data_IF_923379858328
#
_entry.id   IF_923379858328
#
_cell.length_a   1.000
_cell.length_b   1.000
_cell.length_c   1.000
_cell.angle_alpha   90.00
_cell.angle_beta   90.00
_cell.angle_gamma   90.00
#
_symmetry.space_group_name_H-M   'P 1'
#
loop_
_entity.id
_entity.type
_entity.pdbx_description
1 polymer ?
#
# COMPACT_ATOMS: atom_id res chain seq x y z
N UNK A 1 24.05 -7.95 -8.38
CA UNK A 1 23.01 -8.01 -7.02
C UNK A 1 24.20 -7.60 -5.76
N UNK A 2 24.71 -6.91 -4.83
CA UNK A 2 25.95 -6.60 -4.35
C UNK A 2 25.49 -7.67 -3.39
N UNK A 3 26.72 -8.64 -2.58
CA UNK A 3 26.68 -9.72 -1.78
C UNK A 3 25.90 -9.49 -0.41
N UNK A 4 25.55 -8.15 0.32
CA UNK A 4 24.82 -7.47 0.64
C UNK A 4 23.46 -8.02 0.90
N UNK A 5 22.65 -7.15 -0.65
CA UNK A 5 21.07 -7.55 -0.70
C UNK A 5 21.04 -9.06 -1.30
N UNK A 6 21.91 -9.53 -1.49
CA UNK A 6 21.83 -11.42 -1.62
C UNK A 6 21.57 -12.19 -0.32
N UNK A 7 22.62 -11.64 0.81
CA UNK A 7 22.43 -12.23 2.09
C UNK A 7 20.88 -11.78 2.59
N UNK A 8 20.39 -10.62 2.78
CA UNK A 8 19.27 -10.03 3.05
C UNK A 8 17.81 -11.14 2.38
N UNK A 9 18.18 -11.41 1.16
CA UNK A 9 17.24 -12.19 0.41
C UNK A 9 16.95 -13.55 1.02
N UNK A 10 18.53 -14.13 1.22
CA UNK A 10 18.51 -15.04 2.03
C UNK A 10 17.97 -15.60 2.97
N UNK A 11 18.21 -15.02 3.90
CA UNK A 11 17.52 -14.66 5.31
C UNK A 11 16.20 -14.28 5.37
N UNK A 12 15.80 -13.64 4.83
CA UNK A 12 14.32 -13.83 4.39
C UNK A 12 13.84 -14.94 3.90
N UNK A 13 14.33 -15.37 2.39
CA UNK A 13 13.48 -16.61 1.72
C UNK A 13 13.79 -17.76 3.31
N UNK A 14 14.61 -17.88 3.87
CA UNK A 14 15.20 -19.26 5.11
C UNK A 14 13.62 -18.82 5.93
N UNK A 15 13.50 -17.52 6.65
CA UNK A 15 12.42 -16.79 7.33
C UNK A 15 11.02 -17.49 7.03
N UNK A 16 10.80 -17.11 5.42
CA UNK A 16 9.53 -16.99 5.01
C UNK A 16 9.18 -18.43 4.68
N UNK A 17 10.28 -19.52 4.50
CA UNK A 17 10.19 -21.07 4.37
C UNK A 17 9.37 -21.12 5.79
N UNK A 18 10.74 -21.07 6.50
CA UNK A 18 10.28 -21.31 8.18
C UNK A 18 8.79 -21.23 8.47
N UNK A 19 8.38 -19.77 8.54
CA UNK A 19 7.42 -18.98 9.49
C UNK A 19 7.21 -17.93 8.09
N UNK A 20 5.68 -18.72 7.32
CA UNK A 20 5.35 -17.76 6.24
C UNK A 20 4.50 -16.42 6.72
N UNK A 21 3.57 -17.03 7.82
CA UNK A 21 2.42 -15.86 8.23
C UNK A 21 3.24 -14.56 8.83
N UNK A 22 4.26 -15.23 10.08
CA UNK A 22 4.82 -14.01 11.07
C UNK A 22 5.87 -13.47 10.04
N UNK A 23 6.51 -13.89 9.01
CA UNK A 23 7.55 -12.79 8.25
C UNK A 23 6.83 -12.04 7.50
N UNK A 24 5.84 -12.46 6.90
CA UNK A 24 4.73 -11.61 6.05
C UNK A 24 4.60 -10.03 6.95
N UNK A 25 4.24 -10.81 8.26
CA UNK A 25 3.56 -9.76 9.21
C UNK A 25 4.72 -8.35 9.07
N UNK A 26 5.78 -9.07 9.82
CA UNK A 26 6.83 -8.56 10.14
C UNK A 26 7.54 -7.33 9.06
N UNK A 27 7.69 -8.21 7.94
CA UNK A 27 8.28 -7.24 7.01
C UNK A 27 7.30 -6.14 6.12
N UNK A 28 5.75 -6.93 6.33
CA UNK A 28 4.67 -5.71 5.35
C UNK A 28 4.60 -4.91 6.53
N UNK A 29 4.37 -4.62 7.93
CA UNK A 29 4.31 -3.79 8.96
C UNK A 29 5.40 -3.28 8.71
N UNK A 30 6.74 -3.30 8.67
CA UNK A 30 7.82 -2.52 8.55
C UNK A 30 8.15 -1.47 7.28
N UNK A 31 7.40 -2.21 6.37
CA UNK A 31 7.44 -1.55 4.77
C UNK A 31 6.40 -0.66 4.73
N UNK A 32 4.80 -1.16 5.60
CA UNK A 32 3.66 0.39 5.86
C UNK A 32 4.11 1.62 7.03
N UNK A 33 5.16 0.82 8.02
CA UNK A 33 5.79 2.03 8.56
C UNK A 33 6.59 3.18 7.80
N UNK A 34 7.25 1.99 6.63
CA UNK A 34 8.42 3.62 6.12
C UNK A 34 7.90 4.00 4.98
N UNK A 35 6.87 3.11 4.05
CA UNK A 35 5.99 3.80 3.52
C UNK A 35 4.85 5.54 4.10
N UNK A 36 4.62 5.38 5.39
CA UNK A 36 3.36 6.99 5.88
C UNK A 36 5.23 7.50 6.82
N UNK A 37 6.10 6.96 7.23
CA UNK A 37 7.47 8.20 7.50
C UNK A 37 7.75 8.73 5.96
N UNK A 38 7.73 8.30 4.96
CA UNK A 38 8.29 8.69 3.55
C UNK A 38 7.13 10.02 3.45
N UNK A 39 5.97 9.36 3.51
CA UNK A 39 4.61 10.32 3.01
C UNK A 39 4.33 11.04 4.13
N UNK A 40 4.79 11.21 5.49
CA UNK A 40 4.88 12.54 6.43
C UNK A 40 5.60 13.66 6.18
N UNK A 41 6.89 12.77 5.79
CA UNK A 41 8.13 13.67 5.24
C UNK A 41 7.85 14.22 3.97
N UNK A 42 7.33 13.85 2.86
CA UNK A 42 7.00 14.27 1.73
C UNK A 42 6.26 15.56 2.01
N UNK A 43 5.02 15.42 2.65
CA UNK A 43 3.95 16.07 2.94
C UNK A 43 4.63 17.56 3.72
N UNK A 44 5.58 17.35 4.91
CA UNK A 44 6.10 18.14 5.57
C UNK A 44 7.08 19.13 4.34
N UNK A 45 7.39 18.48 3.66
CA UNK A 45 8.35 19.09 3.04
C UNK A 45 7.40 20.00 2.06
N UNK A 46 6.43 19.42 1.40
CA UNK A 46 5.80 20.39 0.21
C UNK A 46 4.68 21.25 0.42
N UNK A 47 4.44 20.95 1.33
CA UNK A 47 3.57 22.07 2.28
C UNK A 47 3.98 23.42 3.65
N UNK A 48 5.81 23.21 3.36
CA UNK A 48 6.57 24.30 3.56
C UNK A 48 7.13 25.21 2.80
N UNK A 49 6.19 26.14 2.47
CA UNK A 49 6.57 27.60 1.96
C UNK A 49 7.17 28.34 2.05
N UNK A 50 8.76 28.14 1.25
CA UNK A 50 9.15 29.37 1.10
C UNK A 50 8.40 30.87 0.59
N UNK A 51 8.08 31.34 1.55
CA UNK A 51 7.48 32.31 1.76
C UNK A 51 7.34 33.86 2.29
N UNK A 52 7.67 35.17 1.32
CA UNK A 52 8.03 36.14 2.54
C UNK A 52 7.03 36.56 3.71
N UNK A 53 7.64 37.85 4.27
CA UNK A 53 7.28 37.87 5.62
C UNK A 53 5.68 38.22 5.60
N UNK A 54 4.75 38.43 4.89
CA UNK A 54 3.38 38.67 5.17
C UNK A 54 2.58 37.78 5.52
N UNK A 55 1.89 37.72 6.42
CA UNK A 55 1.42 36.33 7.27
C UNK A 55 -0.11 36.30 6.86
N UNK A 56 -1.03 35.61 6.04
CA UNK A 56 -2.22 35.89 5.95
C UNK A 56 -3.00 35.60 7.59
N UNK A 57 -4.03 35.90 8.14
CA UNK A 57 -4.65 36.60 9.35
C UNK A 57 -4.91 35.03 9.42
N UNK A 58 -4.92 33.63 8.96
CA UNK A 58 -5.25 32.69 9.54
C UNK A 58 -4.36 31.71 8.36
N UNK A 59 -3.23 31.29 9.25
CA UNK A 59 -2.46 30.05 9.06
C UNK A 59 -2.79 29.07 8.99
N UNK A 60 -2.90 27.81 8.74
CA UNK A 60 -3.64 26.28 9.08
C UNK A 60 -1.92 25.78 9.82
N UNK A 61 -2.31 25.15 10.77
CA UNK A 61 -1.31 24.81 11.36
C UNK A 61 -0.34 23.83 10.24
N UNK A 62 0.79 24.14 10.53
CA UNK A 62 2.48 23.43 9.69
C UNK A 62 1.64 22.10 9.96
N UNK A 63 2.04 20.89 8.88
CA UNK A 63 1.79 19.85 9.23
C UNK A 63 3.25 18.95 10.04
N UNK A 64 2.86 18.06 11.22
CA UNK A 64 3.99 17.85 11.47
C UNK A 64 4.33 16.48 11.94
N UNK A 65 4.94 15.73 11.86
CA UNK A 65 5.52 14.35 12.35
C UNK A 65 4.24 13.66 13.02
N UNK A 66 3.22 12.71 13.27
CA UNK A 66 2.83 11.95 13.73
C UNK A 66 3.14 10.62 13.62
N UNK A 67 3.87 10.21 15.15
CA UNK A 67 4.36 8.96 15.14
C UNK A 67 3.32 7.95 15.40
N UNK A 68 1.75 8.32 15.76
CA UNK A 68 0.72 7.40 15.70
C UNK A 68 0.10 7.21 14.81
N UNK A 69 0.59 8.19 13.40
CA UNK A 69 -0.22 7.44 12.40
C UNK A 69 0.89 6.33 11.73
N UNK A 70 2.67 6.77 11.75
CA UNK A 70 3.12 5.65 11.53
C UNK A 70 2.87 4.50 12.46
N UNK A 71 2.66 4.26 13.83
CA UNK A 71 2.24 3.03 14.46
C UNK A 71 0.94 2.53 13.90
N UNK A 72 0.09 3.22 12.99
CA UNK A 72 -1.41 2.61 12.70
C UNK A 72 -0.95 1.95 11.52
N UNK A 73 -0.14 2.76 10.69
CA UNK A 73 0.13 1.46 9.64
C UNK A 73 1.14 0.75 9.63
N UNK A 74 2.04 1.03 10.86
CA UNK A 74 2.88 -1.11 10.77
C UNK A 74 1.54 -1.62 11.76
N UNK A 75 0.72 -1.56 12.66
CA UNK A 75 -0.04 -1.98 13.03
C UNK A 75 -1.04 -3.10 11.73
N UNK A 76 -1.50 -1.92 10.63
CA UNK A 76 -2.63 -2.60 9.41
C UNK A 76 -1.52 -3.24 8.32
N UNK A 77 -0.24 -2.59 8.21
CA UNK A 77 0.91 -3.71 7.46
C UNK A 77 0.84 -5.10 8.33
N UNK A 78 1.05 -5.12 9.48
CA UNK A 78 1.23 -6.74 10.44
C UNK A 78 0.21 -7.51 10.30
N UNK A 79 -1.03 -7.29 9.89
CA UNK A 79 -2.70 -7.84 9.99
C UNK A 79 -2.52 -8.00 8.36
N UNK A 80 -2.39 -7.12 7.74
CA UNK A 80 -2.56 -7.78 6.21
C UNK A 80 -1.54 -8.62 5.19
N UNK A 81 0.02 -8.68 6.10
CA UNK A 81 0.72 -9.55 5.45
C UNK A 81 0.55 -10.58 5.35
N UNK A 82 0.01 -11.70 6.41
CA UNK A 82 -0.48 -12.50 6.64
C UNK A 82 -1.45 -12.98 5.37
N UNK A 83 -2.62 -12.05 5.29
CA UNK A 83 -3.80 -12.18 4.90
C UNK A 83 -3.52 -12.00 3.38
N UNK A 84 -2.74 -11.30 2.94
CA UNK A 84 -2.12 -11.12 1.26
C UNK A 84 -1.54 -12.49 0.96
N UNK A 85 -0.69 -12.78 1.79
CA UNK A 85 -0.10 -13.89 1.95
C UNK A 85 -0.48 -15.33 1.36
N UNK A 86 -1.70 -15.52 2.03
CA UNK A 86 -2.46 -16.47 2.08
C UNK A 86 -3.44 -16.43 0.78
N UNK A 87 -4.07 -14.93 0.01
CA UNK A 87 -4.87 -14.72 -1.06
C UNK A 87 -3.50 -14.80 -1.99
N UNK A 88 -2.64 -14.76 -2.51
CA UNK A 88 -1.49 -14.69 -2.78
C UNK A 88 -1.10 -16.97 -3.17
N UNK A 89 -1.43 -17.15 -2.28
CA UNK A 89 -0.98 -18.85 -2.57
C UNK A 89 -2.48 -19.45 -2.96
N UNK A 90 -3.43 -18.53 -2.28
CA UNK A 90 -4.98 -19.24 -3.01
C UNK A 90 -4.51 -19.30 -4.55
N UNK A 91 -4.56 -17.94 -5.38
CA UNK A 91 -4.35 -17.28 -6.58
C UNK A 91 -3.47 -18.49 -7.28
N UNK A 92 -2.02 -18.44 -6.61
CA UNK A 92 -0.89 -19.70 -7.06
C UNK A 92 -1.86 -21.12 -7.12
N UNK A 93 -2.55 -21.67 -6.81
CA UNK A 93 -3.12 -23.17 -6.65
C UNK A 93 -4.00 -22.66 -7.73
N UNK A 94 -5.00 -21.67 -7.71
CA UNK A 94 -6.46 -21.84 -8.53
C UNK A 94 -6.01 -21.44 -9.84
N UNK A 95 -5.31 -20.41 -10.39
CA UNK A 95 -5.27 -20.10 -11.58
C UNK A 95 -3.06 -20.61 -11.83
N UNK A 96 -2.65 -21.56 -12.02
CA UNK A 96 -0.93 -21.82 -12.29
C UNK A 96 -1.04 -21.29 -13.56
N UNK A 97 0.17 -20.38 -13.56
CA UNK A 97 0.69 -19.35 -14.19
C UNK A 97 1.73 -19.94 -15.36
N UNK A 98 2.24 -21.13 -14.96
CA UNK A 98 3.37 -22.39 -15.34
C UNK A 98 2.36 -23.58 -16.06
N UNK A 99 2.14 -23.76 -17.00
CA UNK A 99 1.41 -24.89 -18.20
C UNK A 99 2.26 -25.53 -18.27
N UNK A 100 2.05 -26.98 -18.63
CA UNK A 100 2.65 -27.99 -18.45
C UNK A 100 3.59 -27.84 -19.96
N UNK A 101 4.92 -27.29 -20.20
CA UNK A 101 5.73 -26.87 -21.37
C UNK A 101 6.70 -25.26 -20.68
N UNK A 102 6.12 -25.04 -19.38
CA UNK A 102 6.99 -23.91 -18.79
C UNK A 102 6.88 -22.19 -19.56
N UNK A 103 5.75 -22.27 -20.23
CA UNK A 103 5.90 -21.06 -20.99
C UNK A 103 4.69 -20.34 -19.97
N UNK A 104 4.07 -19.16 -19.74
CA UNK A 104 3.93 -18.30 -18.63
C UNK A 104 2.47 -18.56 -19.40
N UNK A 105 1.12 -18.74 -19.22
CA UNK A 105 -0.04 -18.63 -19.38
C UNK A 105 -0.58 -16.79 -19.25
N UNK A 106 -0.58 -16.03 -19.85
CA UNK A 106 -1.20 -14.57 -20.23
C UNK A 106 -2.57 -14.71 -19.78
N UNK A 107 -3.23 -16.06 -20.45
CA UNK A 107 -5.02 -15.71 -19.52
C UNK A 107 -5.18 -15.94 -17.95
N UNK A 108 -3.88 -17.11 -17.65
CA UNK A 108 -3.76 -17.44 -16.12
C UNK A 108 -3.68 -16.02 -15.63
N UNK A 109 -2.58 -15.39 -15.94
CA UNK A 109 -2.87 -14.13 -15.55
C UNK A 109 -3.32 -13.01 -15.78
N UNK A 110 -4.05 -12.88 -16.64
CA UNK A 110 -5.23 -11.95 -16.40
C UNK A 110 -6.33 -12.25 -15.38
N UNK A 111 -6.68 -13.53 -15.18
CA UNK A 111 -7.70 -13.92 -14.48
C UNK A 111 -7.04 -13.96 -12.91
N UNK A 112 -5.59 -13.96 -12.57
CA UNK A 112 -5.11 -13.43 -10.95
C UNK A 112 -5.15 -12.42 -11.19
N UNK A 113 -4.76 -11.25 -11.68
CA UNK A 113 -4.57 -9.59 -12.03
C UNK A 113 -6.43 -9.34 -11.67
N UNK A 114 -7.92 -10.16 -12.68
CA UNK A 114 -9.08 -9.97 -12.80
C UNK A 114 -9.98 -10.15 -10.91
N UNK A 115 -9.22 -11.24 -10.73
CA UNK A 115 -9.61 -11.80 -9.08
C UNK A 115 -8.95 -11.00 -8.17
N UNK A 116 -7.82 -10.89 -8.26
CA UNK A 116 -7.22 -9.66 -7.03
C UNK A 116 -7.79 -8.25 -7.34
N UNK A 117 -8.70 -7.46 -8.12
CA UNK A 117 -8.83 -6.22 -8.41
C UNK A 117 -10.40 -6.64 -8.15
N UNK A 118 -11.42 -7.72 -8.16
CA UNK A 118 -12.48 -7.39 -8.23
C UNK A 118 -12.81 -8.54 -6.54
N UNK A 119 -12.20 -8.90 -6.14
CA UNK A 119 -12.38 -9.55 -4.47
C UNK A 119 -11.37 -8.71 -3.52
N UNK A 120 -9.97 -8.83 -4.15
CA UNK A 120 -9.11 -8.55 -3.03
C UNK A 120 -8.79 -6.75 -2.95
N UNK A 121 -8.77 -5.81 -3.68
CA UNK A 121 -9.15 -4.83 -3.86
C UNK A 121 -10.23 -3.94 -2.84
N UNK A 122 -11.56 -4.33 -3.23
CA UNK A 122 -12.54 -3.98 -2.17
C UNK A 122 -12.67 -3.76 -0.52
N UNK A 123 -12.44 -5.71 -0.65
CA UNK A 123 -11.91 -6.24 0.42
C UNK A 123 -10.64 -5.31 1.41
N UNK A 124 -9.45 -5.42 0.77
CA UNK A 124 -8.34 -4.36 1.15
C UNK A 124 -8.23 -3.10 1.48
N UNK A 125 -9.44 -2.29 0.89
CA UNK A 125 -9.65 -0.70 0.74
C UNK A 125 -10.76 -1.10 2.28
N UNK A 126 -11.60 -1.76 2.30
CA UNK A 126 -12.34 -2.10 3.34
C UNK A 126 -12.03 -1.86 4.56
N UNK A 127 -11.49 -2.60 4.75
CA UNK A 127 -10.62 -3.31 5.90
C UNK A 127 -9.65 -1.58 6.13
N UNK A 128 -9.20 -1.11 5.45
CA UNK A 128 -8.06 -0.25 5.85
C UNK A 128 -8.65 0.71 6.25
N UNK A 129 -10.27 1.27 5.31
CA UNK A 129 -11.02 2.26 6.06
C UNK A 129 -11.20 2.06 7.19
N UNK A 130 -12.10 0.85 7.17
CA UNK A 130 -12.06 0.53 9.08
C UNK A 130 -11.33 0.40 10.02
N UNK A 131 -10.31 -0.13 9.82
CA UNK A 131 -9.20 -0.32 10.74
C UNK A 131 -8.44 0.96 10.51
N UNK A 132 -8.27 1.68 10.03
CA UNK A 132 -7.76 3.31 10.61
C UNK A 132 -9.09 3.87 10.84
N UNK A 133 -10.16 4.13 10.69
CA UNK A 133 -11.05 4.34 11.35
C UNK A 133 -11.30 4.42 12.45
N UNK A 134 -11.04 2.96 13.15
CA UNK A 134 -11.34 2.32 14.81
C UNK A 134 -9.91 3.22 15.37
N UNK A 135 -8.51 2.86 14.74
CA UNK A 135 -7.36 3.26 15.54
C UNK A 135 -7.36 5.04 15.53
N UNK A 136 -8.45 5.40 14.90
CA UNK A 136 -8.30 7.23 15.02
C UNK A 136 -9.37 7.69 16.05
N UNK A 137 -10.21 6.26 16.26
CA UNK A 137 -10.99 6.92 17.58
C UNK A 137 -12.20 7.09 16.98
N UNK A 138 -12.66 6.96 16.16
CA UNK A 138 -13.68 8.07 15.41
C UNK A 138 -15.20 6.69 15.57
N UNK A 139 -16.14 7.37 16.45
CA UNK A 139 -17.45 6.77 16.15
C UNK A 139 -17.81 6.09 14.45
N UNK A 140 -18.48 4.81 14.73
CA UNK A 140 -19.01 4.34 13.67
C UNK A 140 -20.08 4.98 12.62
N UNK A 141 -20.27 5.98 12.74
CA UNK A 141 -20.79 7.35 11.99
C UNK A 141 -20.01 7.68 11.31
N UNK A 142 -18.74 7.88 11.40
CA UNK A 142 -17.53 8.97 11.05
C UNK A 142 -16.83 7.73 10.50
N UNK A 143 -17.14 6.58 10.69
CA UNK A 143 -16.00 5.57 9.53
C UNK A 143 -17.14 5.43 8.71
N UNK A 144 -18.23 5.24 8.97
CA UNK A 144 -19.08 5.19 7.66
C UNK A 144 -19.26 6.15 6.50
N UNK A 145 -19.24 7.52 6.96
CA UNK A 145 -18.91 8.58 6.66
C UNK A 145 -17.58 8.59 5.65
N UNK A 146 -16.45 8.89 6.27
CA UNK A 146 -15.48 8.67 5.69
C UNK A 146 -15.10 7.55 4.53
N UNK A 147 -16.14 6.23 4.69
CA UNK A 147 -16.21 5.13 3.66
C UNK A 147 -16.86 5.62 2.59
N UNK A 148 -18.20 6.26 2.86
CA UNK A 148 -18.64 6.89 1.44
C UNK A 148 -18.36 7.82 0.74
N UNK A 149 -17.75 8.76 1.56
CA UNK A 149 -16.69 9.82 0.79
C UNK A 149 -15.75 9.64 0.43
N UNK A 150 -14.69 8.76 0.41
CA UNK A 150 -13.75 8.30 -0.03
C UNK A 150 -13.45 6.88 -0.34
N UNK A 151 -13.91 6.08 -0.25
CA UNK A 151 -13.83 4.72 -0.93
C UNK A 151 -14.19 4.78 -2.09
N UNK A 152 -15.31 5.18 -3.20
CA UNK A 152 -15.39 5.09 -4.60
C UNK A 152 -14.29 5.61 -5.21
N UNK A 153 -13.65 7.57 -4.54
CA UNK A 153 -12.48 7.63 -5.08
C UNK A 153 -11.43 6.97 -5.11
N UNK A 154 -11.25 6.24 -4.04
CA UNK A 154 -9.97 5.73 -3.70
C UNK A 154 -10.00 4.39 -5.11
N UNK A 155 -11.23 3.58 -4.67
CA UNK A 155 -11.20 2.35 -5.73
C UNK A 155 -11.14 2.95 -7.37
N UNK A 156 -11.37 4.00 -7.73
CA UNK A 156 -11.17 4.10 -8.92
C UNK A 156 -10.22 4.10 -9.22
N UNK A 157 -9.18 4.88 -8.47
CA UNK A 157 -7.85 5.33 -8.47
C UNK A 157 -6.72 3.84 -8.40
N UNK A 158 -7.68 3.49 -7.43
CA UNK A 158 -6.57 1.78 -7.15
C UNK A 158 -6.95 1.13 -8.50
N UNK A 159 -8.42 1.35 -9.58
CA UNK A 159 -8.13 0.14 -10.67
C UNK A 159 -7.72 1.24 -11.79
N UNK A 160 -7.07 2.42 -11.75
CA UNK A 160 -6.03 3.10 -13.01
C UNK A 160 -4.90 2.25 -12.72
N UNK A 161 -4.23 2.38 -11.51
CA UNK A 161 -3.07 1.96 -11.38
C UNK A 161 -2.45 0.73 -10.72
N UNK A 162 -3.12 -0.36 -9.69
CA UNK A 162 -3.01 -1.38 -9.45
C UNK A 162 -2.91 -2.57 -10.59
N UNK A 163 -4.11 -2.18 -11.48
CA UNK A 163 -4.06 -3.97 -12.28
C UNK A 163 -2.40 -3.66 -13.19
N UNK A 164 -2.15 -3.00 -13.70
CA UNK A 164 -0.47 -2.72 -13.96
C UNK A 164 0.89 -3.31 -12.97
N UNK A 165 0.32 -2.47 -12.01
CA UNK A 165 1.60 -3.14 -10.38
C UNK A 165 1.00 -4.52 -10.22
N UNK A 166 0.03 -4.96 -10.53
CA UNK A 166 0.28 -6.55 -10.21
C UNK A 166 0.12 -7.70 -11.11
N UNK A 167 -0.36 -6.62 -12.24
CA UNK A 167 0.65 -7.70 -13.60
C UNK A 167 1.80 -7.93 -13.97
N UNK A 168 2.66 -6.62 -13.28
CA UNK A 168 3.92 -6.84 -13.02
C UNK A 168 4.11 -7.52 -12.01
N UNK A 169 3.72 -7.88 -10.56
CA UNK A 169 3.61 -8.67 -9.69
C UNK A 169 3.95 -9.89 -9.54
N UNK A 170 2.68 -10.48 -10.27
CA UNK A 170 2.17 -11.55 -10.85
C UNK A 170 3.26 -11.99 -12.08
N UNK A 171 3.71 -11.66 -12.59
CA UNK A 171 4.56 -11.91 -13.71
C UNK A 171 5.84 -12.22 -13.40
N UNK A 172 6.86 -11.41 -12.45
CA UNK A 172 8.15 -11.75 -12.59
C UNK A 172 8.58 -11.56 -11.01
N UNK A 173 7.67 -11.34 -9.81
CA UNK A 173 7.50 -11.82 -8.57
C UNK A 173 7.52 -13.29 -8.02
N UNK A 174 8.85 -13.91 -7.69
CA UNK A 174 8.09 -15.09 -7.06
C UNK A 174 7.59 -14.76 -5.80
N UNK A 175 6.48 -15.94 -5.27
CA UNK A 175 5.92 -15.91 -4.07
C UNK A 175 6.35 -14.86 -3.24
N UNK A 176 7.41 -15.64 -2.27
CA UNK A 176 7.69 -14.65 -1.36
C UNK A 176 8.02 -13.32 -1.67
N UNK A 177 8.27 -12.56 -2.57
CA UNK A 177 9.00 -11.34 -2.88
C UNK A 177 7.58 -10.20 -3.22
N UNK A 178 6.31 -11.00 -3.72
CA UNK A 178 4.83 -10.71 -3.94
C UNK A 178 4.27 -9.16 -2.87
N UNK A 179 4.33 -10.16 -1.74
CA UNK A 179 4.20 -8.38 -0.50
C UNK A 179 5.25 -7.87 -0.44
N UNK A 180 6.07 -7.38 -0.56
CA UNK A 180 7.61 -6.44 -0.46
C UNK A 180 7.39 -5.34 -1.63
N UNK A 181 7.04 -6.33 -2.90
CA UNK A 181 6.76 -5.62 -3.94
C UNK A 181 5.77 -4.99 -3.92
N UNK A 182 4.45 -5.33 -3.57
CA UNK A 182 3.50 -4.41 -3.45
C UNK A 182 3.63 -3.45 -2.35
N UNK A 183 4.07 -3.64 -1.43
CA UNK A 183 4.24 -2.91 -0.24
C UNK A 183 5.11 -1.52 -0.74
N UNK A 184 6.52 -2.23 -1.20
CA UNK A 184 6.94 -0.99 -1.88
C UNK A 184 6.53 0.26 -2.98
N UNK A 185 5.32 -0.63 -3.52
CA UNK A 185 4.54 0.52 -4.84
C UNK A 185 3.39 1.40 -4.02
N UNK A 186 3.15 0.37 -3.02
CA UNK A 186 2.73 1.28 -2.14
C UNK A 186 2.98 2.88 -1.30
N UNK A 187 4.23 3.08 -1.56
CA UNK A 187 5.14 3.95 -0.43
C UNK A 187 4.67 5.13 -1.86
N UNK A 188 5.06 4.43 -3.63
CA UNK A 188 5.00 5.15 -4.12
C UNK A 188 3.70 6.14 -4.53
N UNK A 189 2.43 4.89 -4.30
CA UNK A 189 1.19 5.76 -4.33
C UNK A 189 0.92 6.39 -3.08
N UNK A 190 1.20 6.45 -2.21
CA UNK A 190 1.41 7.60 -1.22
C UNK A 190 1.62 8.45 -1.31
N UNK A 191 3.02 9.05 -1.65
CA UNK A 191 3.62 10.01 -2.42
C UNK A 191 2.99 10.45 -3.37
N UNK A 192 2.68 10.03 -4.34
CA UNK A 192 2.04 10.06 -5.85
C UNK A 192 0.60 10.96 -5.61
N UNK A 193 -0.19 10.65 -4.19
CA UNK A 193 -1.51 10.21 -3.92
C UNK A 193 -1.03 12.23 -2.87
N UNK A 194 -0.01 12.51 -2.47
CA UNK A 194 0.19 13.53 -1.33
C UNK A 194 0.81 14.31 -2.54
N UNK A 195 1.06 13.90 -3.49
CA UNK A 195 1.57 15.38 -4.73
C UNK A 195 0.56 15.59 -5.55
N UNK A 196 -0.99 15.11 -5.61
CA UNK A 196 -1.59 15.28 -6.31
C UNK A 196 -2.54 16.49 -5.53
N UNK A 197 -2.92 15.74 -4.33
CA UNK A 197 -3.60 16.92 -3.42
C UNK A 197 -2.71 18.35 -2.95
N UNK A 198 -1.44 18.26 -2.80
CA UNK A 198 -0.54 19.72 -2.93
C UNK A 198 -0.60 20.46 -4.25
N UNK A 199 -0.92 19.65 -5.54
CA UNK A 199 -0.83 20.59 -6.68
C UNK A 199 -2.41 20.54 -6.72
N UNK A 200 -3.68 20.43 -6.19
CA UNK A 200 -5.17 20.76 -6.08
C UNK A 200 -5.17 21.94 -5.38
N UNK A 201 -4.68 22.01 -4.23
CA UNK A 201 -4.63 23.70 -3.41
C UNK A 201 -4.36 24.54 -3.83
N UNK A 202 -3.48 24.54 -4.95
CA UNK A 202 -2.63 25.78 -6.37
C UNK A 202 -3.34 25.80 -6.93
N UNK A 203 -4.81 24.87 -7.25
CA UNK A 203 -5.36 25.15 -8.76
C UNK A 203 -6.62 25.98 -7.80
N UNK A 204 -7.32 25.71 -7.22
CA UNK A 204 -8.53 26.69 -6.49
C UNK A 204 -8.14 27.53 -5.55
N UNK A 205 -6.89 28.48 -5.39
CA UNK A 205 -6.77 29.23 -5.52
C UNK A 205 -6.13 30.44 -6.84
N UNK A 206 -6.77 30.67 -7.16
CA UNK A 206 -6.27 31.44 -9.11
C UNK A 206 -8.13 31.20 -9.75
#
# INVERSE_FOLDING_TARGET
>A
MSLAMAAIARVYQDSFTKRPSATLAATNGALSAFADVVAQTAQIFMTTPNRPPHKPEFEPPRPKYDPIRTLRFFAFGTTMGPIIGRWNVFLENSFPLRSVGGKVSMAALGKRVAADQIVMAPIGLTMFVGMMGWMEGRSLQGIKQKYTDMYLPALTANYKIWPAAQLINFRYMPLPYRVPFQATCGVFWTLYLSLLNAREDKVGSV
#
